data_IF_880183172811
#
_entry.id   IF_880183172811
#
_cell.length_a   1.000
_cell.length_b   1.000
_cell.length_c   1.000
_cell.angle_alpha   90.00
_cell.angle_beta   90.00
_cell.angle_gamma   90.00
#
_symmetry.space_group_name_H-M   'P 1'
#
loop_
_entity.id
_entity.type
_entity.pdbx_description
1 polymer ?
#
# COMPACT_ATOMS: atom_id res chain seq x y z
N UNK A 1 39.45 13.05 5.71
CA UNK A 1 37.52 13.29 5.12
C UNK A 1 37.05 11.73 5.37
N UNK A 2 36.10 11.09 6.07
CA UNK A 2 35.80 10.11 6.01
C UNK A 2 35.21 10.25 4.63
N UNK A 3 34.73 9.39 3.63
CA UNK A 3 33.35 9.97 2.83
C UNK A 3 32.44 9.17 3.58
N UNK A 4 31.25 10.09 3.92
CA UNK A 4 30.29 9.50 4.51
C UNK A 4 29.46 8.72 3.83
N UNK A 5 29.52 7.18 4.36
CA UNK A 5 28.63 6.02 3.12
C UNK A 5 27.29 6.62 3.12
N UNK A 6 26.87 6.68 2.38
CA UNK A 6 25.30 7.65 2.08
C UNK A 6 24.41 5.84 1.71
N UNK A 7 23.76 5.83 3.40
CA UNK A 7 23.17 4.72 3.61
C UNK A 7 22.00 5.07 4.17
N UNK A 8 21.06 4.19 4.27
CA UNK A 8 19.65 4.39 4.47
C UNK A 8 19.79 4.61 5.72
N UNK A 9 19.26 5.76 6.36
CA UNK A 9 18.31 6.04 6.91
C UNK A 9 17.65 5.58 8.54
N UNK A 10 18.12 5.18 9.62
CA UNK A 10 17.46 4.38 10.44
C UNK A 10 16.90 4.95 11.60
N UNK A 11 15.81 4.35 12.28
CA UNK A 11 15.10 4.65 13.68
C UNK A 11 15.72 3.75 14.48
N UNK A 12 16.13 4.42 15.03
CA UNK A 12 16.75 3.53 16.83
C UNK A 12 17.94 2.94 16.86
N UNK A 13 18.65 2.78 15.29
CA UNK A 13 19.73 1.87 15.13
C UNK A 13 19.06 0.50 13.68
N UNK A 14 18.17 0.86 14.16
CA UNK A 14 17.10 -0.09 12.50
C UNK A 14 17.18 0.22 11.62
N UNK A 15 17.65 -0.24 10.36
CA UNK A 15 17.60 0.25 9.20
C UNK A 15 17.32 -0.55 8.27
N UNK A 16 16.27 0.14 7.39
CA UNK A 16 15.39 -0.81 6.30
C UNK A 16 16.52 -1.63 5.50
N UNK A 17 16.60 -2.66 4.84
CA UNK A 17 16.79 -3.79 3.95
C UNK A 17 17.79 -4.17 4.75
N UNK A 18 18.33 -4.09 6.33
CA UNK A 18 19.44 -4.83 6.68
C UNK A 18 19.26 -5.10 7.87
N UNK A 19 18.40 -4.32 8.88
CA UNK A 19 17.90 -5.19 9.74
C UNK A 19 16.80 -6.41 10.18
N UNK A 20 16.97 -6.95 11.27
CA UNK A 20 16.00 -8.62 10.82
C UNK A 20 14.68 -8.39 11.70
N UNK A 21 13.87 -9.00 11.72
CA UNK A 21 12.87 -9.18 13.10
C UNK A 21 13.38 -9.29 14.34
N UNK A 22 14.38 -10.24 14.11
CA UNK A 22 15.32 -10.89 15.68
C UNK A 22 15.49 -9.70 16.51
N UNK A 23 16.70 -9.13 15.33
CA UNK A 23 17.25 -7.83 15.44
C UNK A 23 15.81 -6.74 16.29
N UNK A 24 14.91 -5.90 15.52
CA UNK A 24 14.65 -5.51 15.83
C UNK A 24 14.03 -6.12 17.59
N UNK A 25 13.20 -6.91 17.71
CA UNK A 25 12.63 -7.65 19.15
C UNK A 25 14.00 -7.45 19.91
N UNK A 26 14.93 -8.04 19.95
CA UNK A 26 16.36 -8.00 20.83
C UNK A 26 16.59 -6.26 21.10
N UNK A 27 16.40 -5.57 20.47
CA UNK A 27 16.57 -4.07 20.47
C UNK A 27 15.47 -3.37 21.24
N UNK A 28 14.07 -3.60 21.00
CA UNK A 28 12.67 -3.18 21.43
C UNK A 28 11.92 -4.01 22.36
N UNK A 29 11.78 -5.25 22.30
CA UNK A 29 11.37 -6.06 22.77
C UNK A 29 10.53 -6.31 21.60
N UNK A 30 9.22 -7.31 22.52
CA UNK A 30 7.87 -7.54 21.48
C UNK A 30 7.30 -5.97 21.34
N UNK A 31 6.77 -6.43 19.77
CA UNK A 31 5.77 -5.64 19.66
C UNK A 31 4.09 -5.03 20.44
N UNK A 32 4.42 -4.07 20.40
CA UNK A 32 2.68 -3.34 21.45
C UNK A 32 1.87 -4.33 20.96
N UNK A 33 1.49 -4.03 19.28
CA UNK A 33 0.88 -4.97 18.59
C UNK A 33 1.10 -5.48 17.02
N UNK A 34 0.54 -6.95 16.80
CA UNK A 34 0.94 -7.43 15.60
C UNK A 34 -0.71 -6.91 14.69
N UNK A 35 -0.20 -6.16 13.49
CA UNK A 35 -1.13 -5.49 12.83
C UNK A 35 -1.69 -6.77 11.59
N UNK A 36 -0.69 -7.21 11.30
CA UNK A 36 -0.98 -8.18 10.47
C UNK A 36 0.20 -9.15 10.37
N UNK A 37 0.86 -10.41 9.67
CA UNK A 37 1.63 -11.02 9.74
C UNK A 37 3.03 -10.87 9.78
N UNK A 38 2.98 -9.68 9.09
CA UNK A 38 4.37 -9.18 7.97
C UNK A 38 4.33 -7.35 8.53
N UNK A 39 3.34 -6.88 9.39
CA UNK A 39 3.59 -6.10 9.87
C UNK A 39 3.31 -5.62 11.60
N UNK A 40 3.63 -4.72 12.00
CA UNK A 40 4.03 -4.77 13.73
C UNK A 40 4.10 -3.37 13.75
N UNK A 41 3.58 -3.07 14.93
CA UNK A 41 3.85 -1.66 15.97
C UNK A 41 4.06 -1.60 17.13
N UNK A 42 4.99 -0.65 17.55
CA UNK A 42 5.55 -0.47 18.73
C UNK A 42 5.26 1.05 19.16
N UNK A 43 4.25 1.06 20.36
CA UNK A 43 4.33 2.19 21.18
C UNK A 43 4.91 2.87 22.48
N UNK A 44 5.42 4.09 22.15
CA UNK A 44 6.27 4.92 22.93
C UNK A 44 5.10 5.88 23.85
N UNK A 45 5.79 6.66 24.91
CA UNK A 45 4.93 7.33 25.45
C UNK A 45 4.73 8.60 24.54
N UNK A 46 5.84 8.92 23.40
CA UNK A 46 6.20 10.44 22.90
C UNK A 46 6.02 10.09 20.91
N UNK A 47 5.88 8.56 21.02
CA UNK A 47 6.01 7.96 18.94
C UNK A 47 5.37 6.51 19.32
N UNK A 48 4.68 6.70 17.69
CA UNK A 48 4.01 5.38 17.34
C UNK A 48 4.77 4.66 16.40
N UNK A 49 5.87 3.21 16.59
CA UNK A 49 6.29 3.27 15.18
C UNK A 49 5.95 1.94 14.10
N UNK A 50 5.15 2.19 13.14
CA UNK A 50 5.00 0.56 12.59
C UNK A 50 6.23 0.52 11.71
N UNK A 51 6.38 -0.94 12.06
CA UNK A 51 7.41 -1.47 10.70
C UNK A 51 6.85 -2.61 9.92
N UNK A 52 7.48 -2.89 9.02
CA UNK A 52 6.72 -3.93 7.95
C UNK A 52 8.22 -4.60 7.55
N UNK A 53 7.74 -5.64 7.42
CA UNK A 53 8.99 -6.69 7.49
C UNK A 53 8.85 -7.53 5.98
N UNK A 54 9.85 -7.80 5.23
CA UNK A 54 10.08 -8.54 3.91
C UNK A 54 9.52 -10.08 4.32
N UNK A 55 8.58 -10.24 3.33
CA UNK A 55 7.90 -11.75 3.03
C UNK A 55 9.10 -12.80 2.32
N UNK A 56 10.29 -12.25 2.30
CA UNK A 56 11.66 -12.81 1.69
C UNK A 56 11.81 -13.78 0.47
N UNK A 57 13.28 -14.36 -0.45
CA UNK A 57 13.45 -14.43 -1.14
C UNK A 57 12.33 -15.39 -2.11
N UNK A 58 11.61 -15.80 -2.77
CA UNK A 58 12.47 -14.86 -4.51
C UNK A 58 11.19 -13.13 -4.22
N UNK A 59 11.45 -12.31 -5.01
CA UNK A 59 10.58 -11.23 -4.59
C UNK A 59 9.08 -11.94 -5.17
N UNK A 60 8.04 -10.83 -4.19
CA UNK A 60 6.42 -11.39 -4.51
C UNK A 60 6.75 -11.59 -5.67
N UNK A 61 4.93 -12.11 -5.55
CA UNK A 61 4.52 -12.09 -7.42
C UNK A 61 4.06 -10.85 -7.16
N UNK A 62 4.92 -10.20 -8.56
CA UNK A 62 4.49 -8.79 -8.95
C UNK A 62 5.38 -8.07 -8.03
N UNK A 63 5.37 -6.28 -8.08
CA UNK A 63 5.24 -5.45 -7.31
C UNK A 63 4.94 -5.10 -5.81
N UNK A 64 3.85 -6.25 -5.53
CA UNK A 64 2.80 -6.36 -4.62
C UNK A 64 3.01 -6.65 -3.34
N UNK A 65 4.29 -7.66 -3.17
CA UNK A 65 3.85 -8.17 -1.89
C UNK A 65 5.81 -7.99 -1.30
N UNK A 66 6.81 -7.74 -1.75
CA UNK A 66 7.91 -7.29 -1.66
C UNK A 66 8.65 -6.86 -2.86
N UNK A 67 9.25 -5.25 -2.39
CA UNK A 67 9.51 -4.59 -3.15
C UNK A 67 11.30 -4.69 -3.30
N UNK A 68 11.66 -5.57 -2.46
CA UNK A 68 13.00 -6.13 -1.97
C UNK A 68 13.51 -7.09 -2.26
N UNK A 69 14.81 -7.18 -2.64
CA UNK A 69 15.48 -9.04 -2.78
C UNK A 69 15.99 -8.86 -1.71
N UNK A 70 15.31 -9.04 -0.02
CA UNK A 70 15.89 -9.24 1.11
C UNK A 70 15.26 -10.72 1.52
N UNK A 71 15.98 -10.87 2.69
CA UNK A 71 15.20 -12.12 3.67
C UNK A 71 13.94 -12.61 4.13
N UNK A 72 13.59 -13.06 4.30
CA UNK A 72 12.25 -13.49 5.16
C UNK A 72 12.46 -12.26 6.35
N UNK A 73 11.52 -11.73 7.15
CA UNK A 73 11.86 -10.99 8.38
C UNK A 73 12.91 -9.72 8.41
N UNK A 74 13.24 -9.10 7.22
CA UNK A 74 14.13 -8.29 7.01
C UNK A 74 13.18 -7.27 6.83
N UNK A 75 13.69 -6.09 7.49
CA UNK A 75 13.18 -4.65 7.81
C UNK A 75 12.69 -4.10 6.22
N UNK A 76 11.63 -3.62 5.91
CA UNK A 76 11.26 -3.09 4.20
C UNK A 76 11.21 -1.91 4.76
N UNK A 77 10.57 -1.90 5.55
CA UNK A 77 9.97 0.02 6.06
C UNK A 77 9.56 0.40 7.29
N UNK A 78 10.02 1.52 7.79
CA UNK A 78 9.21 2.16 9.43
C UNK A 78 8.59 3.64 9.03
N UNK A 79 7.78 3.00 9.56
CA UNK A 79 6.85 4.50 9.71
C UNK A 79 6.59 5.27 10.81
N UNK A 80 7.62 6.39 11.69
CA UNK A 80 7.24 6.61 13.04
C UNK A 80 6.28 7.86 12.63
N UNK A 81 5.15 7.94 14.29
CA UNK A 81 4.39 9.10 14.10
C UNK A 81 4.10 9.70 15.56
N UNK A 82 4.74 10.88 15.39
CA UNK A 82 5.33 11.46 16.41
C UNK A 82 4.08 12.31 17.53
N UNK A 83 4.33 12.02 18.63
CA UNK A 83 2.70 11.86 19.97
C UNK A 83 3.47 12.96 21.07
N UNK A 84 3.43 14.16 20.80
CA UNK A 84 2.64 15.07 19.96
C UNK A 84 3.79 15.26 18.85
N UNK A 85 2.77 15.53 17.96
CA UNK A 85 3.26 16.52 16.35
C UNK A 85 4.63 17.53 16.85
N UNK A 86 5.50 17.49 15.87
CA UNK A 86 6.46 18.44 15.98
C UNK A 86 6.56 19.45 15.27
N UNK A 87 6.37 20.58 15.67
CA UNK A 87 6.35 21.77 14.46
C UNK A 87 8.07 21.62 13.56
N UNK A 88 7.88 21.57 12.27
CA UNK A 88 8.45 21.65 11.04
C UNK A 88 9.77 22.48 11.40
N UNK A 89 9.86 24.03 11.97
CA UNK A 89 10.95 24.62 12.26
C UNK A 89 11.80 24.24 13.44
N UNK A 90 11.24 22.93 14.50
CA UNK A 90 11.88 22.59 15.39
C UNK A 90 12.26 21.24 14.74
N UNK A 91 12.00 20.19 13.96
CA UNK A 91 12.39 19.44 13.59
C UNK A 91 13.75 19.47 12.50
N UNK A 92 14.14 20.62 11.95
CA UNK A 92 15.08 20.96 11.66
C UNK A 92 15.27 19.97 9.89
N UNK A 93 14.64 20.39 9.03
CA UNK A 93 15.03 19.99 7.62
C UNK A 93 16.06 20.85 7.09
N UNK A 94 16.84 19.25 6.61
CA UNK A 94 18.25 20.04 5.70
C UNK A 94 17.88 20.46 4.25
N UNK A 95 17.54 21.57 3.79
CA UNK A 95 16.91 21.83 2.31
C UNK A 95 17.81 21.37 1.38
N UNK A 96 19.22 21.21 1.51
CA UNK A 96 20.29 20.26 0.74
C UNK A 96 19.73 19.14 0.42
N UNK A 97 19.55 18.62 1.29
CA UNK A 97 19.20 16.79 1.64
C UNK A 97 17.80 16.74 0.82
N UNK A 98 17.05 17.19 1.14
CA UNK A 98 15.40 17.13 0.95
C UNK A 98 14.75 17.75 -0.50
N UNK A 99 13.78 16.88 -1.33
CA UNK A 99 12.73 17.58 -2.19
C UNK A 99 11.31 17.73 -1.60
N UNK A 100 11.17 19.16 -1.50
CA UNK A 100 9.57 19.47 -1.43
C UNK A 100 8.85 18.22 -2.00
N UNK A 101 7.70 18.25 -1.80
CA UNK A 101 7.00 17.63 -2.87
C UNK A 101 5.77 18.09 -2.20
N UNK A 102 4.98 18.32 -3.17
CA UNK A 102 3.07 18.57 -2.38
C UNK A 102 2.10 17.32 -3.17
N UNK A 103 1.05 17.16 -2.04
CA UNK A 103 0.56 16.09 -2.17
C UNK A 103 -0.44 16.61 -3.25
N UNK A 104 -0.90 16.10 -4.93
CA UNK A 104 -2.02 16.61 -5.45
C UNK A 104 -3.27 16.42 -4.87
N UNK A 105 -3.35 15.47 -4.60
CA UNK A 105 -4.97 14.73 -3.20
C UNK A 105 -4.97 15.63 -2.44
N UNK A 106 -4.01 15.73 -1.32
CA UNK A 106 -4.24 16.68 0.14
C UNK A 106 -3.14 18.13 0.07
N UNK A 107 -3.63 19.24 -0.80
CA UNK A 107 -2.69 19.97 -0.90
C UNK A 107 -2.06 20.42 0.68
N UNK A 108 -2.68 20.38 1.82
CA UNK A 108 -2.17 20.55 3.24
C UNK A 108 -0.66 19.52 3.37
N UNK A 109 -0.87 18.20 2.91
CA UNK A 109 0.35 17.33 2.71
C UNK A 109 1.68 18.22 2.18
N UNK A 110 2.72 18.37 2.72
CA UNK A 110 4.05 18.42 2.29
C UNK A 110 4.44 17.44 2.66
N UNK A 111 5.41 16.60 0.89
CA UNK A 111 6.49 15.96 1.75
C UNK A 111 8.05 16.05 1.40
N UNK A 112 8.53 16.44 2.55
CA UNK A 112 10.53 16.16 2.90
C UNK A 112 10.82 14.88 2.23
N UNK A 113 11.42 14.61 1.28
CA UNK A 113 12.06 13.64 0.20
C UNK A 113 13.57 13.39 0.42
N UNK A 114 14.08 12.67 0.35
CA UNK A 114 15.66 12.70 0.69
C UNK A 114 15.99 10.73 -0.15
N UNK A 115 15.76 11.09 -1.42
CA UNK A 115 16.28 9.62 -1.80
C UNK A 115 17.79 8.95 -1.77
N UNK A 116 19.10 9.86 -1.35
CA UNK A 116 19.98 9.47 -0.98
C UNK A 116 19.89 8.45 0.88
N UNK A 117 19.16 9.08 1.17
CA UNK A 117 19.22 8.74 2.58
C UNK A 117 18.02 7.67 3.02
N UNK A 118 17.15 7.85 2.16
CA UNK A 118 15.69 6.61 2.23
C UNK A 118 14.70 7.30 3.65
N UNK A 119 14.42 8.43 3.03
CA UNK A 119 13.68 9.29 4.34
C UNK A 119 12.69 10.02 3.51
N UNK A 120 11.82 9.87 4.09
CA UNK A 120 10.33 10.84 3.63
C UNK A 120 9.81 11.32 5.22
N UNK A 121 9.47 12.78 5.20
CA UNK A 121 9.04 13.10 6.39
C UNK A 121 7.73 13.89 5.97
N UNK A 122 6.44 13.75 6.34
CA UNK A 122 5.19 13.96 6.07
C UNK A 122 5.15 15.23 6.73
N UNK A 123 4.57 16.36 6.64
CA UNK A 123 4.19 17.90 7.51
C UNK A 123 2.89 18.09 7.20
N UNK A 124 1.81 17.96 7.63
CA UNK A 124 0.62 18.80 7.96
C UNK A 124 0.02 20.14 8.61
N UNK A 125 -0.04 20.70 8.10
CA UNK A 125 -0.21 22.52 8.89
C UNK A 125 0.80 22.79 9.92
N UNK A 126 1.78 22.59 9.04
CA UNK A 126 3.25 22.99 9.42
C UNK A 126 3.84 22.38 10.41
N UNK A 127 3.63 21.11 10.76
CA UNK A 127 3.80 20.29 11.91
C UNK A 127 4.48 18.54 10.93
N UNK A 128 5.20 18.09 11.61
CA UNK A 128 5.45 17.03 11.28
C UNK A 128 5.14 15.55 12.28
N UNK A 129 4.15 15.37 11.49
CA UNK A 129 3.15 14.29 11.41
C UNK A 129 3.59 12.64 11.56
N UNK A 130 4.21 12.73 9.92
CA UNK A 130 5.28 10.89 9.90
C UNK A 130 6.64 11.40 9.24
N UNK A 131 6.99 9.82 9.81
CA UNK A 131 8.83 10.05 9.17
C UNK A 131 8.64 8.80 8.63
N UNK A 132 8.98 8.40 7.21
CA UNK A 132 9.09 7.09 6.88
C UNK A 132 10.40 6.73 6.27
N UNK A 133 11.12 5.72 6.71
CA UNK A 133 12.32 4.64 6.38
C UNK A 133 12.37 3.59 5.57
N UNK A 134 12.65 4.14 4.26
CA UNK A 134 12.73 2.66 3.52
C UNK A 134 13.95 2.42 3.07
N UNK A 135 14.52 1.84 2.17
CA UNK A 135 15.62 1.45 1.13
C UNK A 135 15.81 2.72 0.53
N UNK A 136 17.42 3.39 0.63
CA UNK A 136 18.47 4.57 0.47
C UNK A 136 17.86 4.53 -1.55
N UNK A 137 18.61 5.01 -2.16
CA UNK A 137 19.28 4.70 -3.55
C UNK A 137 20.18 4.54 -3.66
N UNK A 138 21.32 3.72 -3.00
CA UNK A 138 22.23 3.04 -2.86
C UNK A 138 21.54 1.49 -2.55
N UNK A 139 20.93 1.19 -2.31
CA UNK A 139 20.15 -0.35 -1.85
C UNK A 139 19.05 -0.35 -3.15
N UNK A 140 19.18 0.47 -4.40
CA UNK A 140 18.58 0.37 -6.12
C UNK A 140 18.88 -1.67 -6.64
N UNK A 141 20.00 -1.81 -6.04
CA UNK A 141 20.23 -3.22 -6.49
C UNK A 141 19.10 -4.28 -6.10
N UNK A 142 19.26 -4.06 -4.59
CA UNK A 142 18.41 -5.11 -4.09
C UNK A 142 16.26 -4.89 -4.54
N UNK A 143 16.32 -3.95 -5.22
CA UNK A 143 15.11 -3.90 -6.12
C UNK A 143 14.87 -4.57 -6.61
N UNK A 144 13.26 -5.22 -6.39
CA UNK A 144 12.72 -6.15 -7.04
C UNK A 144 12.44 -6.29 -8.72
N UNK A 145 12.19 -4.93 -8.89
CA UNK A 145 11.81 -4.10 -10.11
C UNK A 145 12.48 -2.46 -10.10
N UNK A 146 13.27 -2.69 -11.11
CA UNK A 146 14.02 -1.64 -11.49
C UNK A 146 12.81 -0.42 -11.03
N UNK A 147 13.28 0.40 -9.89
CA UNK A 147 12.50 2.31 -9.78
C UNK A 147 11.98 2.93 -11.03
N UNK A 148 10.61 2.28 -11.66
CA UNK A 148 10.29 3.32 -12.52
C UNK A 148 10.33 4.99 -12.15
N UNK A 149 10.94 5.44 -12.79
CA UNK A 149 11.45 7.12 -12.49
C UNK A 149 9.45 7.42 -12.75
N UNK A 150 8.42 7.11 -12.63
CA UNK A 150 7.24 8.07 -12.93
C UNK A 150 7.59 9.43 -12.99
N UNK A 151 7.33 9.92 -14.73
CA UNK A 151 7.43 11.75 -14.46
C UNK A 151 6.61 12.12 -13.47
N UNK A 152 5.61 11.63 -13.11
CA UNK A 152 4.80 12.38 -11.30
C UNK A 152 5.41 10.80 -10.21
N UNK A 153 6.15 11.39 -9.58
CA UNK A 153 7.15 10.97 -8.98
C UNK A 153 5.82 10.68 -7.58
N UNK A 154 4.75 9.58 -7.80
CA UNK A 154 3.74 9.21 -6.48
C UNK A 154 3.71 8.46 -5.45
N UNK A 155 5.67 8.42 -5.47
CA UNK A 155 5.12 7.57 -4.21
C UNK A 155 5.53 8.36 -2.93
N UNK A 156 4.42 7.37 -1.78
CA UNK A 156 3.85 8.01 -0.81
C UNK A 156 2.61 8.65 -0.77
N UNK A 157 2.39 9.11 -2.32
CA UNK A 157 1.22 9.60 -1.98
C UNK A 157 -0.22 8.95 -3.00
N UNK A 158 -0.68 7.96 -1.62
CA UNK A 158 -1.90 7.71 -2.04
C UNK A 158 -3.36 8.67 -1.97
N UNK A 159 -4.42 8.51 -2.87
CA UNK A 159 -5.43 9.09 -2.58
C UNK A 159 -6.18 8.45 -1.62
N UNK A 160 -7.27 9.66 -0.57
CA UNK A 160 -7.72 9.18 -0.02
C UNK A 160 -9.03 8.25 -0.45
N UNK A 161 -9.40 7.73 0.09
CA UNK A 161 -10.63 6.23 -0.12
C UNK A 161 -11.72 7.36 -0.42
N UNK A 162 -12.57 7.44 -2.00
CA UNK A 162 -14.35 7.80 -1.82
C UNK A 162 -14.51 6.69 -0.68
N UNK A 163 -14.68 5.31 -1.06
CA UNK A 163 -15.25 4.51 0.30
C UNK A 163 -14.36 2.87 0.37
N UNK A 164 -14.78 2.30 1.01
CA UNK A 164 -14.57 1.15 0.90
C UNK A 164 -15.64 -0.14 1.68
N UNK A 165 -15.60 -1.46 1.18
CA UNK A 165 -16.61 -2.14 2.06
C UNK A 165 -16.11 -3.72 1.68
N UNK A 166 -16.36 -4.25 2.78
CA UNK A 166 -15.81 -6.22 2.62
C UNK A 166 -16.69 -6.66 1.72
N UNK A 167 -17.56 -8.06 2.58
CA UNK A 167 -18.45 -8.91 2.08
C UNK A 167 -19.74 -8.11 2.56
N UNK A 168 -20.27 -7.96 1.62
CA UNK A 168 -21.74 -7.17 1.89
C UNK A 168 -22.82 -7.26 1.23
N UNK A 169 -24.10 -7.44 1.45
CA UNK A 169 -25.11 -7.70 0.19
C UNK A 169 -24.94 -7.00 -0.65
N UNK A 170 -25.62 -7.73 -2.15
CA UNK A 170 -25.56 -7.34 -3.16
C UNK A 170 -26.46 -5.81 -3.44
N UNK A 171 -27.60 -5.51 -2.38
CA UNK A 171 -28.08 -4.31 -2.82
C UNK A 171 -27.48 -3.40 -2.31
N UNK A 172 -26.32 -3.25 -0.91
CA UNK A 172 -26.07 -2.71 -0.42
C UNK A 172 -24.65 -2.33 -1.20
N UNK A 173 -24.20 -3.43 -1.91
CA UNK A 173 -22.76 -3.04 -2.54
C UNK A 173 -23.81 -2.16 -3.93
N UNK A 174 -24.77 -2.22 -4.34
CA UNK A 174 -24.98 -1.13 -5.62
C UNK A 174 -25.42 -0.11 -5.14
N UNK A 175 -26.35 0.16 -3.74
CA UNK A 175 -26.45 1.83 -3.22
C UNK A 175 -24.57 2.47 -3.46
N UNK A 176 -23.91 1.99 -2.13
CA UNK A 176 -22.43 2.26 -2.88
C UNK A 176 -21.54 2.69 -3.65
N UNK A 177 -22.01 1.53 -5.16
CA UNK A 177 -21.60 1.51 -6.34
C UNK A 177 -22.33 3.30 -6.68
N UNK A 178 -23.84 3.19 -6.88
CA UNK A 178 -24.49 4.21 -7.06
C UNK A 178 -24.14 5.78 -6.52
N UNK A 179 -23.85 5.34 -5.12
CA UNK A 179 -23.48 6.94 -4.40
C UNK A 179 -22.25 7.54 -5.19
N UNK A 180 -21.20 6.14 -5.63
CA UNK A 180 -19.89 6.36 -6.49
C UNK A 180 -19.56 7.16 -7.69
N UNK A 181 -20.75 6.45 -8.44
CA UNK A 181 -21.53 7.12 -9.87
C UNK A 181 -22.31 8.68 -9.99
N UNK A 182 -22.78 8.80 -9.00
CA UNK A 182 -23.20 10.20 -8.68
C UNK A 182 -22.38 11.03 -8.27
N UNK A 183 -21.13 11.13 -7.35
CA UNK A 183 -20.36 11.99 -7.27
C UNK A 183 -19.46 11.94 -8.75
N UNK A 184 -19.12 10.96 -9.66
CA UNK A 184 -18.07 11.13 -10.51
C UNK A 184 -18.66 11.84 -11.75
N UNK A 185 -20.36 11.77 -11.92
CA UNK A 185 -21.01 12.53 -12.51
C UNK A 185 -21.20 13.87 -12.37
N UNK A 186 -20.88 14.32 -11.11
CA UNK A 186 -20.72 16.09 -10.69
C UNK A 186 -19.38 16.32 -10.66
N UNK A 187 -18.14 15.16 -11.06
CA UNK A 187 -16.89 15.64 -10.98
C UNK A 187 -16.24 15.21 -12.48
N UNK A 188 -16.83 16.03 -13.47
CA UNK A 188 -16.53 15.81 -14.84
C UNK A 188 -15.09 15.26 -15.58
N UNK A 189 -14.34 15.82 -14.59
CA UNK A 189 -12.66 14.92 -15.55
C UNK A 189 -12.03 14.35 -14.63
N UNK A 190 -12.43 13.39 -13.87
CA UNK A 190 -12.02 12.47 -12.82
C UNK A 190 -12.10 11.32 -13.12
N UNK A 191 -11.73 10.32 -12.49
CA UNK A 191 -11.53 8.85 -13.04
C UNK A 191 -11.82 8.17 -11.79
N UNK A 192 -12.69 7.02 -12.06
CA UNK A 192 -13.18 6.13 -11.10
C UNK A 192 -11.98 4.53 -10.56
N UNK A 193 -11.67 3.78 -9.44
CA UNK A 193 -11.01 3.37 -9.61
C UNK A 193 -11.60 2.62 -8.62
N UNK A 194 -11.38 1.11 -9.09
CA UNK A 194 -11.87 0.33 -8.07
C UNK A 194 -11.14 -0.89 -8.03
N UNK A 195 -10.51 -1.14 -6.47
CA UNK A 195 -9.03 -1.79 -6.28
C UNK A 195 -10.37 -2.91 -5.20
N UNK A 196 -10.65 -4.35 -5.95
CA UNK A 196 -10.79 -5.43 -4.99
C UNK A 196 -9.48 -6.31 -4.72
N UNK A 197 -9.60 -6.83 -3.25
CA UNK A 197 -8.43 -7.99 -2.57
C UNK A 197 -9.49 -9.20 -2.37
N UNK A 198 -9.08 -10.23 -2.40
CA UNK A 198 -9.65 -11.55 -2.18
C UNK A 198 -9.13 -11.75 -1.04
N UNK A 199 -9.63 -12.66 0.02
CA UNK A 199 -9.26 -13.41 1.60
C UNK A 199 -7.89 -14.77 1.37
N UNK A 200 -7.35 -14.91 2.39
CA UNK A 200 -6.28 -15.89 2.43
C UNK A 200 -7.19 -17.53 2.04
N UNK A 201 -8.83 -17.20 1.78
CA UNK A 201 -9.19 -18.30 0.82
C UNK A 201 -9.64 -18.06 0.06
N UNK A 202 -9.31 -18.04 -1.24
CA UNK A 202 -9.63 -17.11 -2.65
C UNK A 202 -9.58 -18.24 -4.21
N UNK A 203 -10.82 -17.95 -4.53
CA UNK A 203 -10.56 -18.33 -6.20
C UNK A 203 -9.28 -17.93 -6.96
N UNK A 204 -9.16 -18.52 -7.74
CA UNK A 204 -8.21 -17.71 -9.17
C UNK A 204 -8.80 -16.75 -9.61
N UNK A 205 -8.06 -15.41 -9.25
CA UNK A 205 -8.52 -14.24 -9.89
C UNK A 205 -10.34 -13.72 -9.31
N UNK A 206 -10.49 -14.08 -7.84
CA UNK A 206 -11.12 -13.44 -7.49
C UNK A 206 -11.61 -12.12 -6.60
N UNK A 207 -10.26 -11.29 -6.73
CA UNK A 207 -10.16 -10.29 -6.87
C UNK A 207 -10.62 -9.23 -8.12
N UNK A 208 -9.72 -10.00 -8.68
CA UNK A 208 -10.31 -9.28 -10.32
C UNK A 208 -11.66 -9.58 -10.51
N UNK A 209 -12.29 -10.64 -11.10
CA UNK A 209 -13.39 -10.85 -10.75
C UNK A 209 -14.78 -9.52 -10.18
N UNK A 210 -13.97 -9.73 -9.19
CA UNK A 210 -15.19 -8.76 -7.83
C UNK A 210 -14.96 -7.45 -8.64
N UNK A 211 -13.57 -6.95 -8.83
CA UNK A 211 -13.35 -5.78 -9.61
C UNK A 211 -13.81 -5.18 -10.90
N UNK A 212 -14.55 -6.16 -11.89
CA UNK A 212 -14.87 -6.00 -12.90
C UNK A 212 -16.40 -6.45 -12.65
N UNK A 213 -17.02 -6.89 -11.72
CA UNK A 213 -18.28 -7.07 -11.96
C UNK A 213 -19.10 -5.96 -11.31
N UNK A 214 -18.38 -5.40 -10.14
CA UNK A 214 -18.78 -3.61 -9.58
C UNK A 214 -18.63 -2.78 -10.90
N UNK A 215 -17.65 -2.77 -11.64
CA UNK A 215 -17.36 -1.99 -12.69
C UNK A 215 -18.39 -2.28 -13.90
N UNK A 216 -18.78 -3.30 -14.50
CA UNK A 216 -19.54 -3.69 -15.57
C UNK A 216 -21.00 -2.82 -14.85
N UNK A 217 -21.73 -3.24 -13.14
CA UNK A 217 -22.61 -3.17 -12.76
C UNK A 217 -22.97 -1.37 -12.98
N UNK A 218 -22.05 -0.50 -13.28
CA UNK A 218 -21.71 0.65 -13.22
C UNK A 218 -22.28 0.91 -14.73
N UNK A 219 -21.38 0.21 -15.59
CA UNK A 219 -21.53 0.66 -17.23
C UNK A 219 -22.63 0.27 -17.61
N UNK A 220 -23.16 -0.82 -17.44
CA UNK A 220 -24.17 -1.87 -17.81
C UNK A 220 -25.54 -1.09 -17.00
N UNK A 221 -25.67 -0.86 -16.05
CA UNK A 221 -26.96 -0.99 -15.45
C UNK A 221 -26.86 1.06 -15.00
N UNK A 222 -25.90 1.32 -14.63
CA UNK A 222 -25.90 2.97 -14.41
C UNK A 222 -25.55 3.75 -15.92
N UNK A 223 -25.18 2.81 -16.76
CA UNK A 223 -24.89 3.79 -17.97
C UNK A 223 -23.49 4.54 -18.06
N UNK A 224 -22.71 4.21 -17.05
CA UNK A 224 -21.59 5.12 -16.88
C UNK A 224 -20.46 4.85 -18.01
N UNK A 225 -19.66 6.11 -18.33
CA UNK A 225 -18.62 5.69 -19.42
C UNK A 225 -17.46 4.71 -19.33
N UNK A 226 -17.69 4.21 -19.81
CA UNK A 226 -16.15 2.87 -19.25
C UNK A 226 -15.08 3.34 -19.46
N UNK A 227 -14.90 4.22 -20.08
CA UNK A 227 -13.42 4.87 -19.87
C UNK A 227 -12.89 5.96 -19.02
N UNK A 228 -13.82 6.27 -18.39
CA UNK A 228 -13.96 6.93 -16.47
C UNK A 228 -13.64 5.95 -15.82
N UNK A 229 -13.19 4.69 -15.75
CA UNK A 229 -13.75 3.59 -14.91
C UNK A 229 -12.55 2.60 -14.62
N UNK A 230 -11.47 2.50 -13.50
CA UNK A 230 -10.59 1.33 -13.87
C UNK A 230 -11.03 0.19 -12.48
N UNK A 231 -10.58 -1.34 -13.32
CA UNK A 231 -10.90 -2.12 -11.85
C UNK A 231 -9.58 -2.88 -12.10
N UNK A 232 -9.18 -3.12 -11.16
CA UNK A 232 -7.91 -3.53 -10.28
C UNK A 232 -7.72 -4.68 -9.34
N UNK A 233 -7.27 -5.78 -9.90
CA UNK A 233 -6.76 -6.65 -9.38
C UNK A 233 -6.08 -6.22 -7.75
N UNK A 234 -6.69 -5.91 -6.27
CA UNK A 234 -5.86 -5.57 -5.41
C UNK A 234 -4.87 -6.77 -4.83
N UNK A 235 -4.87 -7.85 -5.09
CA UNK A 235 -4.09 -9.63 -4.81
C UNK A 235 -5.57 -9.53 -3.06
N UNK A 236 -4.35 -9.87 -2.13
CA UNK A 236 -4.61 -10.63 -1.38
C UNK A 236 -5.35 -9.54 -0.14
N UNK A 237 -5.58 -9.57 0.95
CA UNK A 237 -5.91 -9.40 2.66
C UNK A 237 -6.41 -10.18 3.40
N UNK A 238 -6.13 -10.06 4.73
CA UNK A 238 -6.83 -10.66 5.99
C UNK A 238 -8.06 -10.77 5.62
N UNK A 239 -8.91 -10.06 5.16
CA UNK A 239 -10.65 -9.82 4.93
C UNK A 239 -10.61 -9.47 3.32
N UNK A 240 -11.22 -10.34 2.47
CA UNK A 240 -11.97 -9.33 1.05
C UNK A 240 -12.65 -8.45 1.31
N UNK A 241 -11.98 -7.34 0.39
CA UNK A 241 -12.63 -6.32 0.53
C UNK A 241 -12.18 -5.04 -1.25
N UNK A 242 -13.18 -4.12 -1.36
CA UNK A 242 -13.18 -3.52 -2.42
C UNK A 242 -13.14 -1.45 -2.00
N UNK A 243 -12.02 -1.45 -2.54
CA UNK A 243 -11.57 0.53 -2.19
C UNK A 243 -12.08 0.69 -3.60
N UNK A 244 -12.62 2.15 -3.19
CA UNK A 244 -12.95 3.07 -4.13
C UNK A 244 -12.77 4.11 -4.33
N UNK A 245 -11.74 4.63 -5.21
CA UNK A 245 -11.58 6.19 -5.16
C UNK A 245 -11.92 7.01 -6.43
N UNK A 246 -12.03 8.53 -6.25
CA UNK A 246 -12.34 9.12 -6.89
C UNK A 246 -10.97 10.47 -7.61
N UNK A 247 -10.57 10.34 -8.20
CA UNK A 247 -9.17 10.72 -8.75
C UNK A 247 -8.91 11.24 -9.99
N UNK A 248 -8.81 12.75 -9.89
CA UNK A 248 -8.21 13.80 -10.81
C UNK A 248 -7.57 12.87 -12.08
N UNK A 249 -7.80 13.12 -13.60
CA UNK A 249 -7.44 12.49 -14.40
C UNK A 249 -5.43 13.49 -14.72
N UNK A 250 -4.91 12.61 -14.74
CA UNK A 250 -3.61 12.61 -14.72
C UNK A 250 -2.70 12.91 -13.58
N UNK A 251 -3.37 12.67 -12.17
CA UNK A 251 -2.88 12.46 -10.78
C UNK A 251 -2.25 11.34 -10.35
N UNK A 252 -1.66 11.16 -9.57
CA UNK A 252 -1.24 9.85 -9.14
C UNK A 252 -1.99 8.95 -8.76
N UNK A 253 -2.49 7.93 -9.50
CA UNK A 253 -3.36 7.00 -9.18
C UNK A 253 -3.43 5.95 -7.87
N UNK A 254 -4.70 5.54 -7.24
CA UNK A 254 -4.33 4.21 -5.93
C UNK A 254 -3.58 3.43 -6.41
N UNK A 255 -2.50 3.06 -5.54
CA UNK A 255 -1.95 1.75 -5.21
C UNK A 255 -2.36 0.65 -4.84
N UNK A 256 -2.91 -0.60 -5.46
CA UNK A 256 -3.20 -1.12 -4.24
C UNK A 256 -1.95 -1.77 -2.85
N UNK A 257 -2.63 -2.18 -2.09
CA UNK A 257 -2.11 -2.15 -0.74
C UNK A 257 -2.31 -3.57 0.03
N UNK A 258 -1.92 -4.88 -0.63
CA UNK A 258 -2.08 -6.06 -0.24
C UNK A 258 -1.53 -6.41 1.58
N UNK A 259 -1.98 -7.09 1.80
CA UNK A 259 -1.51 -7.97 3.45
C UNK A 259 -1.40 -9.22 3.06
N UNK A 260 -1.52 -9.61 2.18
CA UNK A 260 -1.10 -11.49 2.39
C UNK A 260 -0.32 -12.45 1.00
N UNK A 261 0.18 -12.42 1.08
CA UNK A 261 1.65 -13.23 0.24
C UNK A 261 0.40 -13.82 -0.69
N UNK A 262 0.56 -13.77 -2.05
CA UNK A 262 -0.17 -15.04 -2.58
C UNK A 262 0.93 -16.61 -1.99
N UNK A 263 1.63 -16.80 -1.97
CA UNK A 263 2.20 -18.20 -1.52
C UNK A 263 1.37 -18.60 -0.11
N UNK A 264 1.09 -17.62 0.55
CA UNK A 264 0.50 -17.99 1.71
C UNK A 264 -1.17 -18.06 1.31
N UNK A 265 -1.50 -18.25 0.13
CA UNK A 265 -2.88 -18.24 -0.21
C UNK A 265 -4.01 -19.48 -0.48
N UNK A 266 -4.69 -19.74 0.39
CA UNK A 266 -5.32 -21.45 -0.17
C UNK A 266 -6.14 -21.51 -1.21
N UNK A 267 -5.81 -21.48 -2.28
CA UNK A 267 -6.80 -21.38 -3.60
C UNK A 267 -7.78 -22.92 -3.63
N UNK A 268 -8.73 -22.64 -3.25
CA UNK A 268 -10.48 -23.20 -3.55
C UNK A 268 -10.91 -23.43 -5.01
N UNK A 269 -10.84 -24.37 -5.69
CA UNK A 269 -10.97 -24.91 -6.86
C UNK A 269 -12.59 -25.55 -6.17
N UNK A 270 -13.92 -25.18 -7.76
CA UNK A 270 -14.74 -25.56 -7.56
C UNK A 270 -14.49 -27.57 -7.49
N UNK A 271 -14.80 -28.09 -6.90
CA UNK A 271 -14.65 -29.44 -6.41
C UNK A 271 -14.84 -30.44 -7.89
N UNK A 272 -13.51 -30.94 -9.34
CA UNK A 272 -13.99 -31.29 -9.90
C UNK A 272 -15.23 -32.59 -9.29
N UNK A 273 -16.45 -32.38 -9.94
CA UNK A 273 -17.87 -33.35 -9.80
C UNK A 273 -16.91 -34.64 -10.56
N UNK A 274 -16.87 -35.39 -9.52
CA UNK A 274 -16.27 -36.96 -10.27
C UNK A 274 -17.93 -37.30 -11.14
N UNK A 275 -17.49 -37.31 -12.17
CA UNK A 275 -18.22 -37.81 -13.17
C UNK A 275 -18.32 -39.79 -13.19
N UNK A 276 -19.43 -39.37 -12.45
CA UNK A 276 -20.08 -40.48 -12.30
C UNK A 276 -20.15 -41.35 -13.38
N UNK A 277 -19.42 -42.85 -13.85
CA UNK A 277 -18.99 -43.45 -14.96
C UNK A 277 -20.23 -44.31 -13.98
N UNK A 278 -21.28 -44.09 -15.36
CA UNK A 278 -22.18 -44.95 -15.50
C UNK A 278 -21.93 -45.94 -16.55
N UNK A 279 -22.05 -47.25 -15.84
CA UNK A 279 -21.54 -48.27 -16.39
C UNK A 279 -22.72 -48.59 -17.33
N UNK A 280 -22.47 -48.96 -18.22
CA UNK A 280 -22.88 -49.51 -19.77
C UNK A 280 -23.51 -51.10 -19.65
N UNK A 281 -24.62 -51.30 -19.06
CA UNK A 281 -25.30 -52.65 -19.23
C UNK A 281 -25.84 -52.55 -20.21
#
# INVERSE_FOLDING_TARGET
MAATSIQARGWRGIIPLRSSRAEVERLLGPPTEEISKNTVSYRTGTESATIRYATGLPCGIGEKYSQWKVLRNTVESITVTLIPAIPLSKFGIDESKYKERRDPHLPQNVYYVSDSEGEIVRVAAGEVQDINYTGALADETLACFPRQRSSVDCDAMSPPHFDFYGNIRFSDEQARLDNFVITLTDEKDRIGYIIAYAGPRARIREAQTRAEQAKNYLVTVRHFPASRLIAIDGGYRDEPEVDLYIVAKGVCPPRPIPAVDPRDVKIIGASTSRRSKRRAH
#
